data_IF_924795853818
#
_entry.id   IF_924795853818
#
_cell.length_a   1.000
_cell.length_b   1.000
_cell.length_c   1.000
_cell.angle_alpha   90.00
_cell.angle_beta   90.00
_cell.angle_gamma   90.00
#
_symmetry.space_group_name_H-M   'P 1'
#
loop_
_entity.id
_entity.type
_entity.pdbx_description
1 polymer ?
#
# COMPACT_ATOMS: atom_id res chain seq x y z
N UNK A 1 0.29 -3.48 -25.84
CA UNK A 1 -0.35 -3.82 -25.07
C UNK A 1 -0.95 -2.39 -24.87
N UNK A 2 -2.29 -2.25 -24.71
CA UNK A 2 -2.90 -1.07 -24.04
C UNK A 2 -2.85 -0.80 -23.05
N UNK A 3 -2.08 -0.10 -22.19
CA UNK A 3 -2.09 0.26 -20.41
C UNK A 3 -4.01 0.90 -20.60
N UNK A 4 -5.10 0.45 -20.01
CA UNK A 4 -6.23 0.62 -19.65
C UNK A 4 -5.82 1.85 -19.13
N UNK A 5 -6.48 3.05 -18.83
CA UNK A 5 -6.79 4.22 -18.05
C UNK A 5 -7.82 3.51 -16.92
N UNK A 6 -7.36 3.84 -16.07
CA UNK A 6 -8.97 3.25 -15.03
C UNK A 6 -8.98 3.92 -14.16
N UNK A 7 -10.52 4.63 -14.18
CA UNK A 7 -11.10 5.27 -13.35
C UNK A 7 -11.00 5.29 -11.90
N UNK A 8 -11.46 4.32 -11.27
CA UNK A 8 -11.78 3.64 -10.02
C UNK A 8 -11.03 4.06 -8.84
N UNK A 9 -9.28 3.83 -9.38
CA UNK A 9 -8.53 4.24 -8.08
C UNK A 9 -8.39 6.23 -8.03
N UNK A 10 -9.36 6.71 -8.77
CA UNK A 10 -9.61 8.45 -8.43
C UNK A 10 -10.58 8.91 -7.52
N UNK A 11 -10.93 7.43 -7.20
CA UNK A 11 -12.52 7.57 -5.94
C UNK A 11 -11.97 7.80 -5.11
N UNK A 12 -10.67 7.16 -4.77
CA UNK A 12 -10.48 6.96 -3.34
C UNK A 12 -9.93 8.13 -2.28
N UNK A 13 -11.03 8.07 -1.50
CA UNK A 13 -10.75 9.72 -0.76
C UNK A 13 -10.19 10.23 0.78
N UNK A 14 -10.25 8.70 0.61
CA UNK A 14 -8.98 8.22 2.52
C UNK A 14 -8.97 6.87 2.65
N UNK A 15 -7.71 6.53 3.57
CA UNK A 15 -7.04 5.41 3.70
C UNK A 15 -7.37 5.47 5.49
N UNK A 16 -7.76 3.87 5.76
CA UNK A 16 -8.66 3.83 7.03
C UNK A 16 -7.36 2.95 8.04
N UNK A 17 -6.96 3.09 9.09
CA UNK A 17 -6.38 1.47 9.61
C UNK A 17 -6.48 0.11 9.31
N UNK A 18 -5.71 -1.00 9.09
CA UNK A 18 -6.40 -2.04 8.70
C UNK A 18 -7.16 -2.58 9.92
N UNK A 19 -8.13 -3.63 9.39
CA UNK A 19 -8.93 -4.02 10.74
C UNK A 19 -8.13 -5.45 11.32
N UNK A 20 -8.75 -5.51 12.43
CA UNK A 20 -8.40 -7.03 13.22
C UNK A 20 -9.03 -7.94 12.48
N UNK A 21 -8.80 -9.36 12.57
CA UNK A 21 -7.47 -9.60 13.11
C UNK A 21 -6.31 -9.78 12.41
N UNK A 22 -6.16 -8.90 11.10
CA UNK A 22 -5.38 -9.15 10.26
C UNK A 22 -3.81 -8.90 10.59
N UNK A 23 -3.82 -7.68 11.51
CA UNK A 23 -3.04 -7.08 12.62
C UNK A 23 -3.02 -7.38 14.30
N UNK A 24 -2.33 -8.68 14.40
CA UNK A 24 -2.35 -8.87 16.14
C UNK A 24 -2.17 -7.69 17.19
N UNK A 25 -0.83 -6.43 16.21
CA UNK A 25 -0.52 -5.89 17.22
C UNK A 25 -0.89 -4.78 16.54
N UNK A 26 -1.50 -3.57 17.04
CA UNK A 26 -1.73 -1.79 16.50
C UNK A 26 -0.47 -1.41 16.25
N UNK A 27 -0.62 -1.17 14.46
CA UNK A 27 0.66 -0.87 13.80
C UNK A 27 -0.18 0.94 13.65
N UNK A 28 1.33 1.56 13.03
CA UNK A 28 1.04 3.05 12.73
C UNK A 28 -0.28 3.20 11.17
N UNK A 29 -1.47 4.30 10.91
CA UNK A 29 -1.57 3.97 9.98
C UNK A 29 -0.89 4.61 9.18
N UNK A 30 -0.65 4.29 7.70
CA UNK A 30 0.07 4.77 6.38
C UNK A 30 -1.00 6.31 6.14
N UNK A 31 -0.10 7.09 5.78
CA UNK A 31 -0.37 7.81 5.01
C UNK A 31 -0.53 8.00 3.38
N UNK A 32 -1.52 7.64 2.71
CA UNK A 32 -1.07 7.43 1.37
C UNK A 32 -2.04 8.45 0.80
N UNK A 33 -1.07 8.76 -0.68
CA UNK A 33 -1.96 9.52 -1.49
C UNK A 33 -1.86 9.13 -3.13
N UNK A 34 -1.93 9.32 -3.96
CA UNK A 34 -2.23 9.39 -5.29
C UNK A 34 -2.00 10.31 -5.96
N UNK A 35 -0.90 10.10 -6.69
CA UNK A 35 -0.90 11.19 -8.09
C UNK A 35 -1.65 10.91 -9.49
N UNK A 36 -3.18 11.50 -10.02
CA UNK A 36 -3.51 11.16 -10.99
C UNK A 36 -3.11 11.68 -12.31
N UNK A 37 -2.12 12.20 -12.86
CA UNK A 37 -1.52 12.44 -13.57
C UNK A 37 -1.93 12.18 -15.06
N UNK A 38 -2.41 12.55 -16.01
CA UNK A 38 -2.80 12.16 -17.12
C UNK A 38 -1.98 11.74 -18.17
N UNK A 39 -2.22 10.28 -18.16
CA UNK A 39 -1.22 9.85 -18.79
C UNK A 39 0.04 9.09 -18.50
N UNK A 40 0.53 9.22 -16.96
CA UNK A 40 0.85 8.53 -16.18
C UNK A 40 0.16 6.77 -15.47
N UNK A 41 1.05 6.27 -15.15
CA UNK A 41 0.70 4.81 -14.30
C UNK A 41 0.25 5.24 -13.05
N UNK A 42 -0.38 4.35 -12.25
CA UNK A 42 -1.24 4.75 -11.21
C UNK A 42 0.22 4.72 -9.80
N UNK A 43 0.84 5.94 -9.68
CA UNK A 43 1.66 6.26 -8.61
C UNK A 43 0.88 6.66 -7.29
N UNK A 44 1.28 5.94 -6.21
CA UNK A 44 0.97 5.88 -4.94
C UNK A 44 2.31 6.48 -4.03
N UNK A 45 2.02 7.30 -3.41
CA UNK A 45 3.06 8.23 -1.95
C UNK A 45 2.57 7.62 -0.94
N UNK A 46 3.15 6.57 -0.24
CA UNK A 46 2.75 6.35 0.89
C UNK A 46 4.12 6.93 2.06
N UNK A 47 3.59 7.21 3.37
CA UNK A 47 4.33 7.99 4.32
C UNK A 47 3.88 6.92 5.52
N UNK A 48 4.64 7.60 6.52
CA UNK A 48 4.39 7.58 8.00
C UNK A 48 5.79 7.20 9.17
N UNK A 49 5.48 7.03 10.05
CA UNK A 49 6.70 7.23 11.19
C UNK A 49 6.26 5.65 11.88
N UNK A 50 7.35 5.03 11.68
CA UNK A 50 7.33 3.73 12.51
C UNK A 50 7.76 3.55 13.97
N UNK A 51 7.17 2.81 14.73
CA UNK A 51 8.00 2.52 16.05
C UNK A 51 9.31 1.23 16.06
N UNK A 52 9.34 0.79 14.65
CA UNK A 52 10.83 0.28 14.64
C UNK A 52 11.60 0.73 13.82
N UNK A 53 12.50 0.45 13.37
CA UNK A 53 13.75 0.93 12.27
C UNK A 53 12.72 0.05 11.23
N UNK A 54 12.85 0.67 9.89
CA UNK A 54 13.03 -0.10 8.60
C UNK A 54 14.39 -0.55 8.29
N UNK A 55 14.28 -1.52 7.54
CA UNK A 55 15.67 -2.15 7.81
C UNK A 55 15.73 -2.79 5.87
N UNK A 56 16.48 -3.18 5.32
CA UNK A 56 17.39 -3.44 4.15
C UNK A 56 16.21 -5.07 3.88
N UNK A 57 15.44 -5.29 4.60
CA UNK A 57 14.54 -6.27 4.82
C UNK A 57 13.12 -6.29 4.80
N UNK A 58 12.77 -4.70 5.29
CA UNK A 58 11.61 -4.34 5.10
C UNK A 58 11.20 -4.15 3.58
N UNK A 59 9.82 -3.96 3.24
CA UNK A 59 9.43 -4.02 1.92
C UNK A 59 8.23 -3.18 2.08
N UNK A 60 8.19 -2.84 1.03
CA UNK A 60 6.37 -1.87 0.92
C UNK A 60 5.93 -2.81 0.45
N UNK A 61 4.35 -3.53 0.18
CA UNK A 61 3.36 -4.33 0.09
C UNK A 61 2.19 -3.60 -0.36
N UNK A 62 1.83 -3.58 -2.11
CA UNK A 62 0.78 -3.04 -1.68
C UNK A 62 -0.52 -4.51 -2.50
N UNK A 63 -1.82 -4.54 -2.16
CA UNK A 63 -2.66 -6.02 -2.50
C UNK A 63 -3.85 -5.38 -2.79
N UNK A 64 -4.60 -6.04 -3.60
CA UNK A 64 -5.73 -6.08 -4.09
C UNK A 64 -6.69 -7.02 -3.23
N UNK A 65 -7.48 -6.58 -2.95
CA UNK A 65 -8.49 -7.79 -2.02
C UNK A 65 -9.88 -7.39 -2.35
N UNK A 66 -10.45 -8.84 -2.73
CA UNK A 66 -11.86 -8.48 -3.44
C UNK A 66 -12.75 -9.01 -2.40
N UNK A 67 -14.14 -8.83 -2.22
CA UNK A 67 -15.52 -8.78 -1.51
C UNK A 67 -15.05 -10.12 -0.93
N UNK A 68 -14.88 -11.13 -1.13
CA UNK A 68 -14.73 -12.34 -0.29
C UNK A 68 -13.81 -12.01 0.86
N UNK A 69 -12.35 -10.99 1.30
CA UNK A 69 -11.51 -10.99 1.89
C UNK A 69 -10.51 -11.65 0.91
N UNK A 70 -9.76 -12.45 -0.44
CA UNK A 70 -9.11 -12.94 -0.72
C UNK A 70 -8.31 -12.19 -1.83
N UNK A 71 -7.19 -12.30 -1.71
CA UNK A 71 -5.95 -11.65 -2.69
C UNK A 71 -6.36 -12.06 -3.76
N UNK A 72 -7.20 -10.62 -4.81
CA UNK A 72 -6.78 -11.12 -6.43
C UNK A 72 -5.62 -11.48 -7.08
N UNK A 73 -4.66 -11.10 -6.75
CA UNK A 73 -3.17 -11.60 -7.02
C UNK A 73 -2.25 -11.56 -5.90
N UNK A 74 -0.87 -12.26 -6.50
CA UNK A 74 0.43 -11.77 -5.12
C UNK A 74 0.77 -10.57 -5.03
N UNK A 75 0.74 -9.76 -3.55
CA UNK A 75 1.04 -8.66 -3.34
C UNK A 75 2.16 -8.09 -4.07
N UNK A 76 2.51 -7.08 -4.86
CA UNK A 76 3.30 -6.15 -5.42
C UNK A 76 3.93 -5.42 -4.70
N UNK A 77 5.27 -6.13 -4.19
CA UNK A 77 6.47 -5.95 -3.20
C UNK A 77 7.56 -5.05 -3.91
N UNK A 78 7.76 -3.90 -3.12
CA UNK A 78 9.37 -3.58 -3.52
C UNK A 78 9.76 -3.12 -2.23
N UNK A 79 11.34 -2.86 -2.33
CA UNK A 79 12.51 -2.50 -1.04
C UNK A 79 12.06 -1.42 -0.01
N UNK A 80 11.34 -1.42 0.86
CA UNK A 80 11.12 -0.01 1.66
C UNK A 80 12.69 1.09 1.89
N UNK A 81 13.66 0.30 2.10
CA UNK A 81 14.82 1.39 1.82
C UNK A 81 15.31 2.01 0.39
N UNK A 82 14.67 3.65 0.41
CA UNK A 82 15.27 4.50 -1.02
C UNK A 82 16.39 4.75 -0.60
N UNK A 83 16.52 5.65 -1.73
CA UNK A 83 17.72 6.22 -2.10
C UNK A 83 18.71 6.83 -0.59
N UNK A 84 18.13 7.10 0.33
CA UNK A 84 18.83 7.54 1.18
C UNK A 84 19.81 6.01 2.20
N UNK A 85 19.05 5.29 1.87
CA UNK A 85 19.26 3.89 2.60
C UNK A 85 19.11 3.27 3.61
N UNK A 86 19.17 2.02 4.13
CA UNK A 86 18.82 2.35 5.27
C UNK A 86 20.14 2.11 6.12
N UNK A 87 19.60 2.28 7.54
CA UNK A 87 18.40 2.16 8.41
C UNK A 87 17.38 3.59 8.02
N UNK A 88 15.90 3.30 8.06
CA UNK A 88 15.14 4.61 8.25
C UNK A 88 14.96 4.40 10.21
N UNK A 89 15.57 5.32 10.80
CA UNK A 89 15.41 5.12 12.17
C UNK A 89 13.45 4.88 12.40
N UNK A 90 13.59 4.74 13.68
CA UNK A 90 11.94 4.33 14.31
C UNK A 90 11.83 6.19 14.81
N UNK A 91 10.42 6.46 14.57
CA UNK A 91 9.88 7.90 14.52
C UNK A 91 10.60 9.04 13.36
N UNK A 92 11.39 8.32 12.89
CA UNK A 92 12.06 8.92 11.70
C UNK A 92 10.44 9.20 10.70
N UNK A 93 10.65 9.99 9.87
CA UNK A 93 9.58 9.91 8.72
C UNK A 93 9.91 9.15 7.62
N UNK A 94 9.25 8.32 7.27
CA UNK A 94 9.27 7.46 6.12
C UNK A 94 8.54 8.07 5.00
N UNK A 95 8.84 8.41 3.64
CA UNK A 95 8.01 8.33 2.54
C UNK A 95 9.17 7.55 1.05
N UNK A 96 7.92 6.83 0.55
CA UNK A 96 7.96 5.98 -0.69
C UNK A 96 7.20 6.31 -1.93
N UNK A 97 7.47 6.46 -3.04
CA UNK A 97 6.95 6.23 -3.85
C UNK A 97 6.56 5.08 -5.14
N UNK A 98 5.15 4.30 -5.07
CA UNK A 98 5.44 2.99 -5.90
C UNK A 98 4.31 2.94 -6.95
N UNK A 99 4.31 2.81 -8.37
CA UNK A 99 3.45 2.67 -9.50
C UNK A 99 2.83 1.23 -9.47
N UNK A 100 1.64 1.82 -9.43
CA UNK A 100 0.87 -0.03 -9.32
C UNK A 100 0.30 -0.08 -10.42
N UNK A 101 -0.35 -1.49 -10.94
CA UNK A 101 -0.82 -2.02 -11.89
C UNK A 101 -1.81 -2.24 -11.58
N UNK A 102 -3.38 -2.42 -11.39
CA UNK A 102 -4.51 -2.95 -11.31
C UNK A 102 -4.79 -4.18 -11.99
N UNK A 103 -5.04 -5.07 -11.26
CA UNK A 103 -4.94 -6.38 -11.91
C UNK A 103 -6.26 -5.94 -12.70
N UNK A 104 -6.49 -6.89 -13.96
CA UNK A 104 -7.50 -6.62 -14.95
C UNK A 104 -8.66 -7.66 -14.93
N UNK A 105 -8.82 -8.51 -13.95
CA UNK A 105 -9.97 -9.11 -13.10
C UNK A 105 -10.40 -8.79 -11.93
N UNK A 106 -10.34 -7.73 -11.40
CA UNK A 106 -10.57 -6.52 -10.41
C UNK A 106 -12.15 -6.86 -10.15
N UNK A 107 -12.97 -7.54 -9.06
CA UNK A 107 -14.64 -7.22 -9.36
C UNK A 107 -14.74 -5.19 -8.95
N UNK A 108 -16.22 -4.64 -9.43
CA UNK A 108 -16.50 -2.81 -9.00
C UNK A 108 -15.99 -2.99 -7.44
N UNK A 109 -16.29 -3.74 -6.74
CA UNK A 109 -16.23 -3.43 -5.38
C UNK A 109 -14.84 -4.22 -4.93
N UNK A 110 -13.50 -3.38 -4.12
CA UNK A 110 -12.27 -4.27 -4.00
C UNK A 110 -11.50 -3.16 -2.64
N UNK A 111 -10.82 -3.89 -2.03
CA UNK A 111 -9.84 -3.45 -1.00
C UNK A 111 -8.44 -3.06 -1.59
N UNK A 112 -7.94 -1.73 -1.40
CA UNK A 112 -6.77 -1.87 -1.58
C UNK A 112 -5.91 -1.72 -0.59
N UNK A 113 -5.07 -2.66 -0.70
CA UNK A 113 -4.40 -2.47 0.96
C UNK A 113 -2.78 -2.07 0.79
N UNK A 114 -2.34 -1.33 1.46
CA UNK A 114 -0.60 -0.98 1.80
C UNK A 114 -0.07 -1.41 3.07
N UNK A 115 0.79 -2.03 3.45
CA UNK A 115 1.90 -2.68 3.97
C UNK A 115 3.24 -2.31 4.17
N UNK A 116 3.93 -1.70 5.62
CA UNK A 116 4.89 -1.62 5.26
C UNK A 116 5.81 -2.53 6.39
N UNK A 117 6.49 -3.74 5.97
CA UNK A 117 6.85 -4.52 7.27
C UNK A 117 7.66 -5.58 6.65
N UNK A 118 8.14 -6.79 7.11
CA UNK A 118 8.83 -7.73 6.43
C UNK A 118 7.74 -8.80 6.42
N UNK A 119 6.84 -9.14 6.65
CA UNK A 119 5.08 -10.07 6.30
C UNK A 119 4.21 -9.43 6.77
N UNK A 120 3.02 -10.08 6.40
CA UNK A 120 1.60 -9.71 6.56
C UNK A 120 1.09 -9.81 8.15
N UNK A 121 2.18 -10.63 9.21
CA UNK A 121 2.30 -10.77 10.38
C UNK A 121 3.27 -9.92 10.81
N UNK A 122 4.56 -8.97 10.32
CA UNK A 122 5.29 -8.23 11.01
C UNK A 122 5.26 -7.00 10.27
N UNK A 123 3.89 -6.11 10.44
CA UNK A 123 3.96 -5.00 9.97
C UNK A 123 4.78 -4.07 10.79
N UNK A 124 4.86 -3.03 10.38
CA UNK A 124 5.66 -1.49 10.78
C UNK A 124 4.47 -0.53 10.77
N UNK A 125 4.05 -0.65 9.58
CA UNK A 125 2.41 0.47 9.58
C UNK A 125 1.57 -0.27 8.36
N UNK A 126 0.41 0.08 8.10
CA UNK A 126 -0.40 -0.16 7.69
C UNK A 126 -1.50 1.20 6.98
N UNK A 127 -2.30 0.51 5.87
CA UNK A 127 -3.25 1.11 5.35
C UNK A 127 -4.52 0.51 4.27
N UNK A 128 -5.64 0.35 4.30
CA UNK A 128 -6.83 0.38 3.13
C UNK A 128 -7.99 1.15 2.78
N UNK A 129 -7.90 1.31 1.66
CA UNK A 129 -8.87 2.47 0.99
C UNK A 129 -10.19 1.23 0.66
N UNK A 130 -11.66 1.29 0.36
CA UNK A 130 -12.41 0.26 -0.12
C UNK A 130 -12.75 1.26 -1.69
N UNK A 131 -12.54 0.58 -2.58
CA UNK A 131 -12.98 0.99 -4.08
C UNK A 131 -14.07 0.51 -3.91
N UNK A 132 -15.31 1.80 -4.48
CA UNK A 132 -16.67 0.83 -4.55
C UNK A 132 -16.50 1.55 -6.10
N UNK A 133 -17.38 0.85 -7.00
CA UNK A 133 -17.64 0.55 -8.67
C UNK A 133 -18.48 0.94 -8.72
#
# INVERSE_FOLDING_TARGET
MTTKFVPHLRSISSFLPCPPPVIKTPVPVLQVSHSTDPGQNNVFTVSGKFTKDVTDQTKLAVAFVNSSNKLVEDPTTVPACTGSGCPIKAGDQYTQTMEIHEPGNLTFDYILAFGVGNSVTDLLGCAYALVLG
#
